data_IF_871963329260
#
_entry.id   IF_871963329260
#
_cell.length_a   1.000
_cell.length_b   1.000
_cell.length_c   1.000
_cell.angle_alpha   90.00
_cell.angle_beta   90.00
_cell.angle_gamma   90.00
#
_symmetry.space_group_name_H-M   'P 1'
#
loop_
_entity.id
_entity.type
_entity.pdbx_description
1 polymer ?
#
# COMPACT_ATOMS: atom_id res chain seq x y z
N UNK A 1 -2.40 3.49 -6.93
CA UNK A 1 -3.37 4.08 -5.91
C UNK A 1 -4.73 4.75 -7.06
N UNK A 2 -5.57 4.23 -6.53
CA UNK A 2 -6.73 4.70 -7.58
C UNK A 2 -7.46 6.63 -6.38
N UNK A 3 -8.13 6.72 -7.04
CA UNK A 3 -8.29 8.32 -6.83
C UNK A 3 -10.32 8.28 -7.37
N UNK A 4 -10.97 8.69 -6.83
CA UNK A 4 -12.47 9.10 -7.44
C UNK A 4 -12.98 10.24 -6.68
N UNK A 5 -13.01 10.70 -7.85
CA UNK A 5 -13.25 12.67 -8.66
C UNK A 5 -14.97 12.23 -8.54
N UNK A 6 -15.56 13.65 -8.34
CA UNK A 6 -17.07 13.68 -8.77
C UNK A 6 -16.44 14.74 -10.16
N UNK A 7 -17.99 14.30 -10.63
CA UNK A 7 -17.57 15.77 -12.04
C UNK A 7 -18.17 16.98 -11.72
N UNK A 8 -18.54 16.95 -10.55
CA UNK A 8 -19.49 18.21 -10.68
C UNK A 8 -18.49 19.47 -10.02
N UNK A 9 -18.66 20.58 -10.70
CA UNK A 9 -17.93 21.57 -10.68
C UNK A 9 -18.08 22.44 -8.96
N UNK A 10 -18.98 22.18 -8.03
CA UNK A 10 -18.76 22.11 -6.58
C UNK A 10 -17.79 21.77 -5.95
N UNK A 11 -17.25 20.62 -5.99
CA UNK A 11 -16.62 19.90 -5.81
C UNK A 11 -14.84 19.61 -5.84
N UNK A 12 -14.70 21.15 -6.90
CA UNK A 12 -13.41 21.20 -7.85
C UNK A 12 -12.25 21.25 -6.80
N UNK A 13 -12.56 21.88 -5.38
CA UNK A 13 -11.87 22.45 -4.67
C UNK A 13 -11.03 20.89 -4.35
N UNK A 14 -12.21 20.13 -3.43
CA UNK A 14 -11.99 18.99 -2.54
C UNK A 14 -11.15 17.89 -3.58
N UNK A 15 -11.75 17.84 -5.27
CA UNK A 15 -11.31 16.98 -5.99
C UNK A 15 -9.97 17.40 -6.55
N UNK A 16 -9.14 18.73 -6.14
CA UNK A 16 -8.22 19.78 -6.11
C UNK A 16 -7.29 18.88 -4.99
N UNK A 17 -7.64 18.52 -3.97
CA UNK A 17 -6.81 18.18 -3.00
C UNK A 17 -6.67 16.90 -2.96
N UNK A 18 -7.49 16.11 -3.63
CA UNK A 18 -7.44 14.51 -3.56
C UNK A 18 -6.67 14.46 -4.82
N UNK A 19 -5.75 15.17 -5.49
CA UNK A 19 -5.09 14.94 -6.73
C UNK A 19 -4.18 15.37 -6.85
N UNK A 20 -3.99 16.48 -5.92
CA UNK A 20 -2.50 17.07 -5.26
C UNK A 20 -1.88 15.79 -4.16
N UNK A 21 -2.37 15.29 -3.51
CA UNK A 21 -2.00 14.57 -2.44
C UNK A 21 -2.30 12.92 -3.10
N UNK A 22 -2.66 12.90 -4.07
CA UNK A 22 -2.26 11.45 -5.09
C UNK A 22 -1.07 11.76 -6.06
N UNK A 23 -0.66 12.51 -6.48
CA UNK A 23 0.32 13.08 -6.87
C UNK A 23 1.40 13.01 -6.14
N UNK A 24 1.48 13.52 -5.30
CA UNK A 24 2.73 12.93 -4.39
C UNK A 24 2.79 11.53 -3.88
N UNK A 25 2.05 11.04 -3.75
CA UNK A 25 1.95 9.56 -3.49
C UNK A 25 2.25 8.51 -4.51
N UNK A 26 1.89 8.97 -5.60
CA UNK A 26 2.25 8.52 -7.02
C UNK A 26 3.94 9.02 -7.31
N UNK A 27 4.75 9.87 -6.63
CA UNK A 27 5.66 10.15 -6.54
C UNK A 27 6.63 8.83 -5.91
N UNK A 28 5.88 8.48 -4.56
CA UNK A 28 6.45 7.69 -3.74
C UNK A 28 6.76 6.13 -4.58
N UNK A 29 8.23 6.17 -4.28
CA UNK A 29 8.98 4.40 -4.19
C UNK A 29 8.29 3.53 -3.53
N UNK A 30 7.50 2.87 -3.61
CA UNK A 30 7.12 1.66 -2.12
C UNK A 30 7.72 0.66 -2.82
N UNK A 31 9.10 0.16 -2.12
CA UNK A 31 10.02 -0.88 -2.09
C UNK A 31 9.08 -2.25 -2.50
N UNK A 32 9.62 -3.08 -2.95
CA UNK A 32 8.91 -4.76 -2.88
C UNK A 32 8.64 -5.48 -1.63
N UNK A 33 7.65 -5.23 -1.05
CA UNK A 33 6.91 -5.43 0.10
C UNK A 33 7.87 -7.41 0.69
N UNK A 34 8.37 -7.70 1.54
CA UNK A 34 9.08 -8.89 1.80
C UNK A 34 8.08 -9.19 2.74
N UNK A 35 7.36 -10.55 2.67
CA UNK A 35 7.04 -10.85 3.57
C UNK A 35 7.66 -12.04 4.24
N UNK A 36 7.69 -11.62 5.74
CA UNK A 36 7.91 -11.80 6.83
C UNK A 36 7.54 -12.81 7.65
N UNK A 37 7.37 -14.40 6.91
CA UNK A 37 7.09 -15.55 7.70
C UNK A 37 8.13 -15.51 8.35
N UNK A 38 7.91 -15.55 10.27
CA UNK A 38 8.64 -16.02 11.04
C UNK A 38 8.82 -17.45 10.55
N UNK A 39 9.52 -17.96 10.00
CA UNK A 39 9.77 -19.29 9.82
C UNK A 39 11.03 -19.53 11.32
N UNK A 40 10.33 -19.98 12.77
CA UNK A 40 11.03 -20.19 13.34
C UNK A 40 11.42 -21.82 12.89
N UNK A 41 12.40 -21.81 11.94
CA UNK A 41 13.37 -22.75 12.22
C UNK A 41 13.77 -23.49 13.65
N UNK A 42 13.28 -23.58 14.79
CA UNK A 42 13.53 -24.00 16.03
C UNK A 42 13.84 -25.61 15.13
N UNK A 43 15.38 -25.83 15.07
CA UNK A 43 15.62 -27.43 15.27
C UNK A 43 14.55 -28.61 15.39
N UNK A 44 13.38 -28.66 15.29
CA UNK A 44 12.59 -29.66 15.37
C UNK A 44 13.48 -31.09 15.14
N UNK A 45 14.89 -31.52 15.28
CA UNK A 45 15.55 -32.73 15.09
C UNK A 45 14.55 -33.55 16.03
N UNK A 46 13.33 -33.60 15.38
CA UNK A 46 12.60 -35.03 15.67
C UNK A 46 12.26 -35.89 15.19
N UNK A 47 13.01 -36.91 14.27
CA UNK A 47 12.60 -38.24 14.11
C UNK A 47 11.72 -38.85 14.73
N UNK A 48 10.42 -38.90 14.46
CA UNK A 48 9.56 -39.38 15.47
C UNK A 48 8.86 -40.39 14.16
N UNK A 49 8.82 -41.68 14.43
CA UNK A 49 7.93 -42.81 13.65
C UNK A 49 8.11 -42.92 12.46
#
# INVERSE_FOLDING_TARGET
MFVNISPDKSSLGESLCSLRFASRVNACEIGIPRRQTNMCVSESRLSLG
#
